data_IF_710328978055
#
_entry.id   IF_710328978055
#
_cell.length_a   1.000
_cell.length_b   1.000
_cell.length_c   1.000
_cell.angle_alpha   90.00
_cell.angle_beta   90.00
_cell.angle_gamma   90.00
#
_symmetry.space_group_name_H-M   'P 1'
#
loop_
_entity.id
_entity.type
_entity.pdbx_description
1 polymer ?
#
# COMPACT_ATOMS: atom_id res chain seq x y z
N UNK A 1 -10.69 6.01 -10.57
CA UNK A 1 -9.61 4.95 -11.04
C UNK A 1 -9.23 4.41 -10.19
N UNK A 2 -8.52 5.12 -8.92
CA UNK A 2 -7.94 4.46 -7.56
C UNK A 2 -8.79 3.74 -6.73
N UNK A 3 -9.58 3.52 -6.53
CA UNK A 3 -11.04 2.31 -5.89
C UNK A 3 -11.46 1.35 -6.86
N UNK A 4 -11.46 1.08 -8.33
CA UNK A 4 -10.96 0.52 -9.56
C UNK A 4 -9.70 -0.16 -9.17
N UNK A 5 -8.56 -0.05 -9.38
CA UNK A 5 -7.25 -0.47 -9.45
C UNK A 5 -7.20 -1.32 -7.32
N UNK A 6 -7.58 -0.53 -6.76
CA UNK A 6 -7.93 -1.31 -5.30
C UNK A 6 -8.36 -2.83 -5.57
N UNK A 7 -9.79 -2.53 -5.92
CA UNK A 7 -10.17 -4.01 -6.10
C UNK A 7 -9.93 -4.98 -6.91
N UNK A 8 -9.10 -4.53 -8.15
CA UNK A 8 -7.80 -5.50 -8.97
C UNK A 8 -6.93 -6.09 -8.37
N UNK A 9 -6.28 -4.90 -7.53
CA UNK A 9 -5.24 -5.57 -6.54
C UNK A 9 -6.43 -6.91 -5.27
N UNK A 10 -7.08 -6.68 -5.19
CA UNK A 10 -8.04 -7.34 -4.14
C UNK A 10 -7.99 -8.68 -4.81
N UNK A 11 -8.90 -8.48 -6.10
CA UNK A 11 -9.33 -10.01 -7.07
C UNK A 11 -8.30 -10.80 -7.17
N UNK A 12 -6.36 -10.36 -6.63
CA UNK A 12 -5.45 -11.20 -7.85
C UNK A 12 -5.70 -10.90 -9.14
N UNK A 13 -6.11 -10.05 -9.75
CA UNK A 13 -6.99 -10.40 -11.54
C UNK A 13 -5.93 -9.01 -11.83
N UNK A 14 -5.07 -9.35 -12.65
CA UNK A 14 -4.39 -8.79 -13.72
C UNK A 14 -5.15 -8.33 -15.46
N UNK A 15 -5.89 -7.06 -15.21
CA UNK A 15 -6.45 -6.80 -16.63
C UNK A 15 -5.54 -7.15 -17.96
N UNK A 16 -5.94 -7.08 -19.10
CA UNK A 16 -5.35 -7.02 -20.06
C UNK A 16 -4.47 -6.52 -20.80
N UNK A 17 -4.10 -5.62 -19.51
CA UNK A 17 -2.77 -4.72 -20.16
C UNK A 17 -2.08 -4.47 -18.16
N UNK A 18 -1.24 -4.47 -17.62
CA UNK A 18 -0.99 -4.03 -16.71
C UNK A 18 -1.54 -2.58 -16.45
N UNK A 19 -1.69 -2.72 -15.22
CA UNK A 19 -2.15 -0.96 -14.56
C UNK A 19 -0.22 -0.10 -14.01
N UNK A 20 -0.89 0.91 -13.76
CA UNK A 20 0.35 1.57 -13.12
C UNK A 20 0.80 0.85 -11.94
N UNK A 21 0.19 0.33 -10.93
CA UNK A 21 0.30 -0.47 -9.50
C UNK A 21 1.12 -2.10 -10.24
N UNK A 22 0.09 -2.29 -10.88
CA UNK A 22 1.17 -3.95 -11.84
C UNK A 22 2.58 -3.80 -12.12
N UNK A 23 2.71 -2.53 -12.93
CA UNK A 23 3.67 -1.93 -13.44
C UNK A 23 5.11 -2.34 -12.39
N UNK A 24 4.39 -1.25 -11.17
CA UNK A 24 5.81 -0.83 -10.25
C UNK A 24 5.89 -1.67 -9.15
N UNK A 25 5.28 -3.04 -8.96
CA UNK A 25 5.21 -4.04 -8.42
C UNK A 25 6.26 -4.94 -9.06
N UNK A 26 6.07 -5.10 -10.77
CA UNK A 26 7.30 -5.61 -11.44
C UNK A 26 8.00 -5.26 -11.09
N UNK A 27 8.60 -3.34 -11.09
CA UNK A 27 9.45 -2.89 -11.48
C UNK A 27 9.90 -2.88 -10.36
N UNK A 28 9.48 -3.07 -8.90
CA UNK A 28 10.41 -3.52 -7.71
C UNK A 28 11.19 -4.79 -7.82
N UNK A 29 9.91 -5.74 -8.20
CA UNK A 29 10.96 -7.20 -8.59
C UNK A 29 11.58 -7.64 -9.23
N UNK A 30 11.98 -6.68 -10.43
CA UNK A 30 13.15 -6.51 -11.21
C UNK A 30 14.64 -6.25 -10.75
N UNK A 31 14.25 -5.22 -9.86
CA UNK A 31 15.20 -4.80 -8.97
C UNK A 31 15.66 -5.50 -7.76
N UNK A 32 14.94 -6.62 -7.46
CA UNK A 32 15.11 -7.37 -6.32
C UNK A 32 14.49 -6.88 -4.35
N UNK A 33 13.46 -5.55 -4.91
CA UNK A 33 13.02 -5.05 -3.76
C UNK A 33 12.01 -5.73 -3.74
N UNK A 34 11.52 -6.38 -2.29
CA UNK A 34 10.63 -6.50 -1.91
C UNK A 34 9.66 -5.53 -1.16
N UNK A 35 8.25 -5.66 -1.32
CA UNK A 35 7.62 -4.27 -0.40
C UNK A 35 7.03 -5.94 0.64
N UNK A 36 7.63 -5.47 1.81
CA UNK A 36 6.93 -5.47 3.13
C UNK A 36 5.89 -5.37 3.51
N UNK A 37 5.42 -4.18 3.44
CA UNK A 37 4.00 -4.15 4.01
C UNK A 37 3.25 -2.67 3.59
N UNK A 38 2.62 -2.01 3.57
CA UNK A 38 1.82 -0.74 3.25
C UNK A 38 0.86 -0.47 4.84
N UNK A 39 1.29 0.66 5.26
CA UNK A 39 0.89 1.41 6.47
C UNK A 39 0.55 2.81 6.21
N UNK A 40 -0.82 3.09 6.79
CA UNK A 40 -1.42 3.95 7.02
C UNK A 40 -0.97 4.70 8.42
N UNK A 41 -0.22 5.82 8.70
CA UNK A 41 0.27 6.04 9.83
C UNK A 41 0.55 7.81 10.48
N UNK A 42 -0.27 8.53 10.04
CA UNK A 42 -0.50 9.62 10.07
C UNK A 42 -2.10 9.83 9.69
N UNK A 43 -2.70 10.55 10.25
CA UNK A 43 -3.54 12.02 10.10
C UNK A 43 -3.27 13.33 10.52
N UNK A 44 -3.03 14.56 9.89
CA UNK A 44 -2.95 15.67 9.95
C UNK A 44 -3.34 16.40 8.75
N UNK A 45 -3.94 17.45 9.11
CA UNK A 45 -4.96 18.42 8.57
C UNK A 45 -5.62 18.28 7.47
N UNK A 46 -6.55 16.88 8.12
CA UNK A 46 -7.95 16.28 7.48
C UNK A 46 -7.13 15.48 6.20
N UNK A 47 -5.90 15.28 6.37
CA UNK A 47 -5.19 14.34 5.37
C UNK A 47 -4.54 13.06 5.85
N UNK A 48 -4.82 11.84 5.61
CA UNK A 48 -4.23 10.59 5.55
C UNK A 48 -2.69 10.30 5.14
N UNK A 49 -1.51 10.15 5.41
CA UNK A 49 -0.48 9.65 5.14
C UNK A 49 -0.40 8.35 5.32
N UNK A 50 0.09 7.52 3.98
CA UNK A 50 0.74 6.39 3.79
C UNK A 50 1.74 6.12 3.76
N UNK A 51 2.60 4.76 4.57
CA UNK A 51 4.14 4.89 3.88
C UNK A 51 4.39 3.01 3.00
N UNK A 52 4.82 3.19 2.38
CA UNK A 52 5.70 1.34 1.58
C UNK A 52 6.45 1.50 2.08
N UNK A 53 6.62 0.41 3.00
CA UNK A 53 7.63 -0.56 3.34
C UNK A 53 8.20 -1.29 2.91
N UNK A 54 9.65 -1.09 1.73
CA UNK A 54 10.34 -2.08 1.11
C UNK A 54 11.89 -2.24 2.11
N UNK A 55 11.93 -3.25 1.45
CA UNK A 55 13.05 -4.26 1.76
C UNK A 55 14.30 -4.50 0.64
N UNK A 56 15.32 -3.98 0.60
CA UNK A 56 16.53 -4.02 -0.89
C UNK A 56 17.53 -4.26 0.30
N UNK A 57 17.80 -6.10 -0.35
CA UNK A 57 19.17 -6.71 0.75
C UNK A 57 18.89 -6.33 2.23
N UNK A 58 19.91 -5.73 2.75
CA UNK A 58 19.93 -5.51 4.22
C UNK A 58 18.91 -3.94 4.40
N UNK A 59 18.66 -3.33 3.74
CA UNK A 59 18.22 -1.96 3.82
C UNK A 59 16.77 -2.01 4.24
N UNK A 60 16.09 -1.24 4.81
CA UNK A 60 14.47 -1.43 5.06
C UNK A 60 14.32 0.27 4.73
N UNK A 61 13.68 0.21 3.25
CA UNK A 61 13.04 1.66 2.82
C UNK A 61 11.63 2.30 3.06
N UNK A 62 11.12 3.73 3.36
CA UNK A 62 10.38 3.84 3.69
C UNK A 62 9.90 4.85 2.80
N UNK A 63 8.83 4.71 1.78
CA UNK A 63 8.20 5.67 1.39
C UNK A 63 6.86 6.59 1.08
N UNK A 64 6.84 7.60 1.56
CA UNK A 64 6.00 8.23 1.69
C UNK A 64 4.97 8.46 0.28
N UNK A 65 3.52 7.89 0.93
CA UNK A 65 2.76 7.87 -0.16
C UNK A 65 1.35 8.24 0.30
N UNK A 66 0.47 8.02 -0.68
CA UNK A 66 -1.05 8.40 -0.33
C UNK A 66 -1.37 7.04 -0.20
N UNK A 67 -2.48 6.68 1.06
CA UNK A 67 -2.70 5.44 1.76
C UNK A 67 -2.98 4.79 0.88
N UNK A 68 -4.36 5.24 -0.59
CA UNK A 68 -4.63 4.27 -2.06
C UNK A 68 -3.58 3.85 -2.50
N UNK A 69 -2.59 4.30 -2.88
CA UNK A 69 -1.65 3.90 -3.17
C UNK A 69 -0.49 2.50 -2.71
N UNK A 70 -0.25 2.89 -1.35
CA UNK A 70 0.01 1.69 -0.70
C UNK A 70 -0.63 1.05 -0.70
N UNK A 71 -2.08 1.05 -0.25
CA UNK A 71 -2.66 -0.02 -0.34
C UNK A 71 -2.76 -1.08 -1.68
N UNK A 72 -3.18 -0.31 -2.82
CA UNK A 72 -3.04 -1.00 -4.15
C UNK A 72 -1.57 -1.71 -4.55
N UNK A 73 -0.47 -1.48 -4.06
CA UNK A 73 0.41 -2.30 -4.36
C UNK A 73 0.58 -3.25 -3.08
N UNK A 74 0.42 -3.02 -2.03
CA UNK A 74 0.51 -4.03 -1.25
C UNK A 74 -0.36 -5.27 -1.17
N UNK A 75 -1.79 -4.89 -1.85
CA UNK A 75 -2.30 -6.25 -2.41
C UNK A 75 -2.51 -6.85 -3.65
N UNK A 76 -1.15 -6.12 -4.23
CA UNK A 76 -0.47 -6.57 -5.38
C UNK A 76 0.51 -7.62 -5.30
N UNK A 77 1.49 -6.99 -4.36
CA UNK A 77 2.25 -7.75 -3.29
C UNK A 77 1.97 -8.69 -2.63
N UNK A 78 0.59 -9.08 -2.23
CA UNK A 78 0.39 -9.83 -1.23
C UNK A 78 0.43 -9.74 0.24
N UNK A 79 1.00 -8.80 0.85
CA UNK A 79 1.38 -8.51 2.02
C UNK A 79 0.63 -7.39 2.61
N UNK A 80 0.51 -7.45 4.15
CA UNK A 80 -0.10 -6.80 4.94
C UNK A 80 -0.24 -5.33 4.91
N UNK A 81 -1.43 -4.75 5.26
CA UNK A 81 -1.80 -3.31 5.22
C UNK A 81 -1.77 -3.34 6.53
N UNK A 82 -1.01 -2.49 7.00
CA UNK A 82 -0.96 -1.75 8.67
C UNK A 82 -1.54 -0.31 9.21
N UNK A 83 -2.06 -0.58 10.24
CA UNK A 83 -2.71 1.25 10.69
C UNK A 83 -1.97 1.20 12.14
N UNK A 84 -1.72 2.36 12.38
CA UNK A 84 -1.50 3.05 13.76
C UNK A 84 -2.54 3.20 14.55
N UNK A 85 -1.82 1.90 15.56
CA UNK A 85 -3.17 1.88 16.30
C UNK A 85 -3.62 3.08 17.31
N UNK A 86 -2.75 4.29 17.51
CA UNK A 86 -3.30 5.94 17.80
C UNK A 86 -3.90 5.94 16.83
N UNK A 87 -3.85 5.97 16.30
CA UNK A 87 -4.62 6.30 14.68
C UNK A 87 -6.25 5.98 14.65
N UNK A 88 -6.23 4.50 14.85
CA UNK A 88 -7.33 3.84 14.86
C UNK A 88 -7.89 4.07 16.17
N UNK A 89 -7.54 4.45 16.97
CA UNK A 89 -7.82 4.92 18.10
C UNK A 89 -8.72 6.42 18.38
N UNK A 90 -8.07 7.43 17.76
CA UNK A 90 -8.65 8.57 17.93
C UNK A 90 -9.49 8.57 16.46
N UNK A 91 -9.18 8.35 15.41
CA UNK A 91 -10.42 8.42 14.24
C UNK A 91 -11.18 7.35 13.66
N UNK A 92 -10.87 6.00 14.51
CA UNK A 92 -11.52 5.16 14.05
C UNK A 92 -13.20 4.89 14.24
N UNK A 93 -13.60 4.90 13.88
CA UNK A 93 -15.25 4.54 14.26
C UNK A 93 -15.98 2.95 14.07
N UNK A 94 -16.53 2.72 15.00
CA UNK A 94 -17.46 1.48 15.20
C UNK A 94 -18.40 1.45 14.62
N UNK A 95 -18.44 0.45 13.51
CA UNK A 95 -19.80 0.54 12.47
C UNK A 95 -20.48 -1.02 13.17
N UNK A 96 -21.90 -0.74 13.94
CA UNK A 96 -22.49 -1.57 14.39
C UNK A 96 -24.18 -2.11 13.35
#
# INVERSE_FOLDING_TARGET
DQARSIRLGKEGRIDVRPTTHDLYVETLRSFNITVENAAVVRFDSDIYYGELVLRSADRVLRLDSRPTDAIAVALRAGVPVMLNRTMLEQQGQTIC
#
